data_IF_329192716836
#
_entry.id   IF_329192716836
#
_cell.length_a   1.000
_cell.length_b   1.000
_cell.length_c   1.000
_cell.angle_alpha   90.00
_cell.angle_beta   90.00
_cell.angle_gamma   90.00
#
_symmetry.space_group_name_H-M   'P 1'
#
loop_
_entity.id
_entity.type
_entity.pdbx_description
1 polymer ?
#
# COMPACT_ATOMS: atom_id res chain seq x y z
N UNK A 1 19.85 3.22 4.25
CA UNK A 1 19.49 3.05 6.31
C UNK A 1 17.76 2.96 6.32
N UNK A 2 17.44 4.16 6.08
CA UNK A 2 15.99 4.58 6.45
C UNK A 2 15.08 3.68 5.49
N UNK A 3 15.41 2.94 4.27
CA UNK A 3 14.67 1.94 3.41
C UNK A 3 14.97 0.63 4.03
N UNK A 4 15.40 0.16 5.07
CA UNK A 4 15.79 -1.01 6.03
C UNK A 4 14.42 -1.43 6.87
N UNK A 5 13.76 0.18 6.93
CA UNK A 5 12.74 -0.29 7.84
C UNK A 5 11.39 0.51 7.46
N UNK A 6 11.49 0.81 6.11
CA UNK A 6 10.15 1.12 5.78
C UNK A 6 9.49 2.19 6.10
N UNK A 7 10.10 2.67 6.71
CA UNK A 7 9.48 4.06 7.57
C UNK A 7 8.87 4.67 6.24
N UNK A 8 9.34 5.16 4.90
CA UNK A 8 8.38 5.40 3.86
C UNK A 8 7.19 4.74 3.50
N UNK A 9 7.02 3.48 3.23
CA UNK A 9 5.57 2.66 3.16
C UNK A 9 4.95 3.37 4.27
N UNK A 10 4.88 3.42 5.85
CA UNK A 10 4.20 3.83 6.95
C UNK A 10 3.70 5.06 6.40
N UNK A 11 5.09 6.01 6.27
CA UNK A 11 4.26 7.43 6.11
C UNK A 11 3.29 7.31 4.97
N UNK A 12 3.38 6.89 3.78
CA UNK A 12 2.77 6.97 2.41
C UNK A 12 1.22 6.34 2.58
N UNK A 13 1.29 5.12 3.46
CA UNK A 13 -0.17 4.68 4.17
C UNK A 13 -0.70 6.04 4.98
N UNK A 14 -0.03 6.65 6.23
CA UNK A 14 -0.66 7.67 7.25
C UNK A 14 -0.96 8.99 6.08
N UNK A 15 -0.10 9.33 4.81
CA UNK A 15 -0.67 10.37 4.12
C UNK A 15 -2.03 9.97 3.39
N UNK A 16 -1.88 8.62 2.97
CA UNK A 16 -3.31 8.10 1.91
C UNK A 16 -4.15 8.46 3.09
N UNK A 17 -3.94 8.18 4.05
CA UNK A 17 -4.94 8.04 5.23
C UNK A 17 -5.19 9.66 5.31
N UNK A 18 -4.60 10.53 5.66
CA UNK A 18 -4.42 12.15 5.60
C UNK A 18 -5.43 12.91 3.92
N UNK A 19 -5.11 12.25 3.54
CA UNK A 19 -5.81 12.07 2.14
C UNK A 19 -7.43 12.23 1.55
N UNK A 20 -7.95 11.25 2.55
CA UNK A 20 -9.51 10.71 2.63
C UNK A 20 -9.93 11.82 3.42
N UNK A 21 -8.75 11.97 4.51
CA UNK A 21 -9.58 12.42 6.28
C UNK A 21 -9.73 14.17 5.33
N UNK A 22 -9.00 14.84 4.40
CA UNK A 22 -9.06 15.83 3.72
C UNK A 22 -10.36 15.90 2.78
N UNK A 23 -10.53 14.96 2.06
CA UNK A 23 -11.19 14.93 0.64
C UNK A 23 -12.30 14.58 1.45
N UNK A 24 -13.02 14.02 2.63
CA UNK A 24 -14.01 13.97 3.39
C UNK A 24 -14.50 15.07 4.46
N UNK A 25 -13.69 15.81 4.70
CA UNK A 25 -13.53 17.20 5.77
C UNK A 25 -13.36 16.60 7.06
N UNK A 26 -12.91 15.30 7.07
CA UNK A 26 -12.64 14.97 8.58
C UNK A 26 -12.00 15.28 9.45
N UNK A 27 -11.66 15.11 10.22
CA UNK A 27 -10.49 15.52 11.85
C UNK A 27 -10.49 13.98 12.20
N UNK A 28 -9.15 12.98 11.63
CA UNK A 28 -8.53 12.35 12.32
C UNK A 28 -7.90 12.22 13.29
N UNK A 29 -7.98 12.00 14.57
CA UNK A 29 -7.08 11.78 15.80
C UNK A 29 -6.06 11.33 15.66
N UNK A 30 -4.77 11.90 15.77
CA UNK A 30 -2.80 11.20 15.78
C UNK A 30 -3.04 10.06 16.39
N UNK A 31 -3.64 9.48 17.14
CA UNK A 31 -3.43 8.29 17.49
C UNK A 31 -4.10 6.80 16.57
N UNK A 32 -5.07 7.24 15.76
CA UNK A 32 -5.69 6.29 14.57
C UNK A 32 -4.44 6.48 13.53
N UNK A 33 -3.79 7.90 12.98
CA UNK A 33 -2.64 7.65 12.36
C UNK A 33 -1.39 6.70 12.97
N UNK A 34 -1.07 7.10 14.02
CA UNK A 34 0.02 6.39 14.93
C UNK A 34 -0.57 4.86 15.07
N UNK A 35 -1.85 4.28 14.99
CA UNK A 35 -2.37 2.57 14.82
C UNK A 35 -2.36 2.26 13.34
N UNK A 36 -2.62 2.82 12.57
CA UNK A 36 -2.61 2.42 11.32
C UNK A 36 -0.39 2.26 10.86
N UNK A 37 -0.14 3.23 11.62
CA UNK A 37 1.51 3.46 10.80
C UNK A 37 2.21 2.04 11.79
N UNK A 38 2.18 1.74 13.38
CA UNK A 38 2.24 0.79 13.71
C UNK A 38 1.55 -0.77 12.91
N UNK A 39 0.47 -0.67 12.38
CA UNK A 39 -0.15 -1.91 11.75
C UNK A 39 0.52 -2.14 10.64
N UNK A 40 0.93 -1.25 9.42
CA UNK A 40 1.61 -1.37 8.54
C UNK A 40 3.14 -1.80 8.92
N UNK A 41 3.22 -1.08 9.38
CA UNK A 41 4.86 -1.58 9.70
C UNK A 41 5.10 -2.65 10.64
N UNK A 42 4.38 -2.92 11.16
CA UNK A 42 4.42 -4.30 12.09
C UNK A 42 4.36 -5.32 10.79
N UNK A 43 3.20 -5.23 9.71
CA UNK A 43 2.92 -6.05 8.55
C UNK A 43 3.91 -6.45 8.24
N UNK A 44 4.50 -4.93 7.69
CA UNK A 44 6.01 -5.07 6.13
C UNK A 44 7.37 -5.94 7.02
N UNK A 45 7.46 -5.34 8.65
CA UNK A 45 8.62 -5.94 9.38
C UNK A 45 8.20 -7.72 9.21
N UNK A 46 7.34 -8.11 9.65
CA UNK A 46 6.51 -9.52 9.86
C UNK A 46 6.62 -10.85 8.05
N UNK A 47 6.66 -9.73 7.39
CA UNK A 47 6.49 -10.29 6.23
C UNK A 47 8.02 -10.60 5.54
N UNK A 48 8.79 -9.46 5.87
CA UNK A 48 10.12 -9.76 5.69
C UNK A 48 11.24 -10.80 6.32
N UNK A 49 10.56 -10.76 7.88
CA UNK A 49 10.29 -11.61 8.78
C UNK A 49 10.52 -13.33 8.27
N UNK A 50 9.27 -13.58 7.80
CA UNK A 50 8.97 -14.91 7.63
C UNK A 50 9.40 -15.48 5.94
N UNK A 51 9.77 -14.15 5.18
CA UNK A 51 10.62 -14.61 3.88
C UNK A 51 12.08 -14.74 3.86
N UNK A 52 12.77 -14.32 4.86
CA UNK A 52 14.01 -14.58 5.67
C UNK A 52 13.88 -15.85 5.93
N UNK A 53 13.07 -16.24 6.83
CA UNK A 53 12.96 -17.34 7.47
C UNK A 53 12.70 -19.01 6.59
N UNK A 54 12.14 -18.83 5.38
CA UNK A 54 11.66 -19.73 4.43
C UNK A 54 12.89 -20.23 3.80
N UNK A 55 13.83 -19.47 3.86
CA UNK A 55 14.90 -19.54 2.40
C UNK A 55 16.29 -19.76 3.18
N UNK A 56 16.41 -21.08 3.20
CA UNK A 56 17.60 -21.81 3.66
C UNK A 56 19.56 -21.48 3.43
N UNK A 57 19.37 -20.96 2.09
CA UNK A 57 20.70 -20.25 1.57
C UNK A 57 20.93 -18.83 2.10
N UNK A 58 21.88 -18.71 3.08
CA UNK A 58 22.38 -17.44 3.40
C UNK A 58 23.34 -16.14 2.18
N UNK A 59 23.98 -16.72 1.18
CA UNK A 59 24.67 -15.80 0.59
C UNK A 59 23.93 -14.96 -0.35
N UNK A 60 23.06 -14.76 -0.90
CA UNK A 60 22.75 -13.66 -2.17
C UNK A 60 22.04 -12.42 -1.72
N UNK A 61 21.70 -12.17 -0.56
CA UNK A 61 20.89 -11.29 -0.46
C UNK A 61 21.20 -9.95 0.73
N UNK A 62 21.61 -8.81 1.22
CA UNK A 62 22.35 -8.10 1.75
C UNK A 62 21.08 -7.75 3.02
N UNK A 63 19.62 -7.44 2.47
CA UNK A 63 18.67 -7.08 3.24
C UNK A 63 18.47 -8.58 4.20
N UNK A 64 18.34 -9.86 3.56
CA UNK A 64 18.20 -10.85 4.04
C UNK A 64 18.71 -10.95 5.40
N UNK A 65 20.45 -11.03 4.98
CA UNK A 65 21.02 -11.52 6.41
C UNK A 65 20.83 -10.17 7.16
N UNK A 66 20.82 -9.24 6.71
CA UNK A 66 20.10 -8.23 8.19
C UNK A 66 18.98 -8.73 9.32
N UNK A 67 18.15 -9.39 8.69
CA UNK A 67 16.68 -10.00 9.40
C UNK A 67 16.76 -10.89 9.93
N UNK A 68 17.30 -12.08 9.61
CA UNK A 68 18.12 -13.15 10.18
C UNK A 68 19.31 -13.08 11.21
N UNK A 69 20.31 -11.84 11.01
CA UNK A 69 20.78 -11.82 12.06
C UNK A 69 20.55 -11.30 13.67
N UNK A 70 19.62 -10.00 13.23
CA UNK A 70 18.47 -9.56 14.01
C UNK A 70 17.24 -9.79 14.48
N UNK A 71 16.85 -10.94 14.40
CA UNK A 71 15.40 -11.89 14.68
C UNK A 71 14.93 -11.71 15.76
N UNK A 72 15.80 -11.87 16.57
CA UNK A 72 15.13 -11.49 18.38
C UNK A 72 14.73 -10.04 18.84
N UNK A 73 15.57 -9.35 17.85
CA UNK A 73 15.57 -8.07 17.61
C UNK A 73 14.04 -7.35 17.25
N UNK A 74 14.17 -7.70 15.97
CA UNK A 74 12.57 -7.46 15.12
C UNK A 74 11.22 -8.45 15.76
N UNK A 75 11.80 -9.42 16.31
CA UNK A 75 10.21 -10.25 17.03
C UNK A 75 10.36 -9.06 18.54
N UNK A 76 11.21 -8.83 19.34
CA UNK A 76 10.98 -7.99 20.63
C UNK A 76 10.01 -6.78 19.85
N UNK A 77 10.44 -5.70 18.80
CA UNK A 77 10.22 -4.52 18.21
C UNK A 77 8.73 -4.74 18.04
N UNK A 78 8.12 -5.97 17.31
CA UNK A 78 7.21 -6.51 16.81
C UNK A 78 6.06 -6.70 18.12
N UNK A 79 6.45 -7.17 19.14
CA UNK A 79 6.27 -7.31 20.55
C UNK A 79 5.76 -6.29 21.45
N UNK A 80 6.94 -5.23 21.41
CA UNK A 80 6.79 -3.35 21.42
C UNK A 80 5.37 -2.89 20.99
N UNK A 81 5.80 -3.29 18.87
CA UNK A 81 4.68 -2.53 18.70
C UNK A 81 3.09 -2.78 18.74
N UNK A 82 3.25 -4.21 19.26
CA UNK A 82 1.80 -4.70 19.14
C UNK A 82 1.00 -4.40 21.08
N UNK A 83 1.96 -4.25 21.62
CA UNK A 83 1.68 -3.73 23.28
C UNK A 83 1.62 -2.25 22.72
N UNK A 84 2.12 -1.36 22.35
CA UNK A 84 1.61 -0.35 21.75
C UNK A 84 0.22 0.15 21.55
N UNK A 85 0.04 -0.65 20.41
CA UNK A 85 -1.56 -0.39 19.58
C UNK A 85 -2.42 -1.12 20.66
N UNK A 86 -2.50 -1.87 21.55
CA UNK A 86 -3.41 -2.45 22.81
C UNK A 86 -3.16 -1.24 23.47
N UNK A 87 -2.11 -0.36 24.08
CA UNK A 87 -1.54 0.52 25.16
C UNK A 87 -2.89 1.77 24.07
N UNK A 88 -2.78 2.09 22.91
CA UNK A 88 -3.58 3.47 21.95
C UNK A 88 -5.13 2.81 22.09
N UNK A 89 -5.64 1.22 21.69
CA UNK A 89 -6.63 0.86 21.69
C UNK A 89 -7.41 1.19 23.50
N UNK A 90 -6.30 0.35 24.54
CA UNK A 90 -7.22 0.93 25.83
C UNK A 90 -7.31 2.37 26.54
N UNK A 91 -6.57 3.46 25.88
CA UNK A 91 -7.19 4.78 26.21
C UNK A 91 -7.67 5.37 25.24
N UNK A 92 -8.03 5.24 23.82
CA UNK A 92 -8.80 6.10 22.84
C UNK A 92 -10.22 5.35 22.67
N UNK A 93 -11.08 5.61 22.91
CA UNK A 93 -12.48 5.46 22.66
C UNK A 93 -12.54 5.11 21.61
N UNK A 94 -12.71 5.66 20.56
CA UNK A 94 -12.73 5.99 19.35
C UNK A 94 -11.64 4.99 18.44
N UNK A 95 -10.73 4.74 18.88
CA UNK A 95 -10.11 3.38 18.37
C UNK A 95 -10.50 1.96 18.85
N UNK A 96 -11.68 2.23 19.99
CA UNK A 96 -12.37 0.71 20.60
C UNK A 96 -13.29 0.49 19.73
N UNK A 97 -14.14 1.63 19.26
CA UNK A 97 -14.93 1.40 18.14
C UNK A 97 -14.74 1.24 16.69
N UNK A 98 -13.47 1.04 16.89
CA UNK A 98 -12.69 0.51 15.65
C UNK A 98 -12.14 -0.42 15.27
N UNK A 99 -12.00 -1.10 16.70
CA UNK A 99 -11.22 -2.50 16.55
C UNK A 99 -12.10 -3.51 15.56
N UNK A 100 -13.60 -3.71 15.50
CA UNK A 100 -14.17 -4.98 14.75
C UNK A 100 -13.49 -4.74 12.82
N UNK A 101 -13.32 -3.62 12.56
CA UNK A 101 -12.58 -3.40 11.07
C UNK A 101 -10.95 -3.30 11.31
N UNK A 102 -10.64 -3.22 12.05
CA UNK A 102 -9.01 -3.24 11.89
C UNK A 102 -8.82 -4.79 12.21
N UNK A 103 -10.10 -5.81 12.79
CA UNK A 103 -9.21 -7.30 13.11
C UNK A 103 -9.93 -7.89 11.94
N UNK A 104 -11.07 -7.59 11.14
CA UNK A 104 -11.61 -7.91 9.89
C UNK A 104 -10.35 -7.62 8.41
N UNK A 105 -10.00 -6.51 8.48
CA UNK A 105 -8.68 -5.81 7.94
C UNK A 105 -7.51 -7.21 8.07
N UNK A 106 -7.47 -7.05 9.49
CA UNK A 106 -6.21 -7.80 9.55
C UNK A 106 -6.25 -9.66 9.24
N UNK A 107 -7.56 -9.90 9.59
CA UNK A 107 -7.76 -11.29 8.78
C UNK A 107 -8.01 -11.30 7.44
N UNK A 108 -8.34 -10.21 6.98
CA UNK A 108 -7.57 -10.14 5.29
C UNK A 108 -6.62 -10.56 4.71
N UNK A 109 -6.01 -9.65 5.60
CA UNK A 109 -4.21 -9.51 4.97
C UNK A 109 -3.90 -10.89 5.26
N UNK A 110 -4.29 -11.54 6.34
CA UNK A 110 -3.64 -13.31 6.77
C UNK A 110 -4.03 -14.29 5.37
N UNK A 111 -5.54 -13.71 5.19
CA UNK A 111 -5.69 -14.39 4.24
C UNK A 111 -5.27 -14.29 2.81
N UNK A 112 -4.49 -13.17 2.62
CA UNK A 112 -3.79 -12.70 1.26
C UNK A 112 -2.76 -13.50 1.55
N UNK A 113 -1.64 -13.40 2.34
CA UNK A 113 -0.60 -14.70 2.66
C UNK A 113 -0.72 -15.89 2.51
N UNK A 114 -2.37 -16.63 3.03
CA UNK A 114 -2.52 -18.13 2.88
C UNK A 114 -3.11 -17.81 1.15
N UNK A 115 -3.42 -17.50 0.90
CA UNK A 115 -4.26 -17.73 -0.82
C UNK A 115 -2.75 -17.76 -1.73
N UNK A 116 -1.61 -17.08 -1.29
CA UNK A 116 -0.19 -16.84 -2.64
C UNK A 116 0.58 -18.30 -1.88
N UNK A 117 0.19 -18.77 -0.72
CA UNK A 117 0.75 -20.35 -0.80
C UNK A 117 -0.24 -21.70 -1.50
N UNK A 118 -1.26 -21.54 -1.42
CA UNK A 118 -1.81 -22.62 -2.00
C UNK A 118 -3.20 -22.62 -3.14
N UNK A 119 -3.12 -21.58 -3.53
CA UNK A 119 -4.16 -21.09 -4.54
C UNK A 119 -3.69 -21.03 -6.03
N UNK A 120 -2.51 -21.50 -6.32
CA UNK A 120 -1.79 -21.53 -7.61
C UNK A 120 -2.01 -20.97 -8.26
N UNK A 121 -2.34 -20.34 -9.78
CA UNK A 121 -1.98 -19.32 -11.14
C UNK A 121 -3.31 -18.56 -10.70
N UNK A 122 -4.72 -18.71 -10.35
CA UNK A 122 -5.21 -18.16 -9.67
C UNK A 122 -5.55 -17.13 -8.50
N UNK A 123 -4.67 -17.98 -7.33
CA UNK A 123 -4.14 -17.39 -6.14
C UNK A 123 -3.40 -16.49 -6.64
N UNK A 124 -2.45 -16.28 -7.42
CA UNK A 124 -1.29 -15.25 -7.50
C UNK A 124 -1.89 -14.24 -8.34
N UNK A 125 -3.02 -13.91 -8.96
CA UNK A 125 -3.71 -13.06 -9.54
C UNK A 125 -4.46 -12.24 -8.78
N UNK A 126 -5.21 -12.91 -8.03
CA UNK A 126 -6.30 -12.56 -6.71
C UNK A 126 -5.45 -12.29 -5.74
N UNK A 127 -4.26 -12.64 -4.88
CA UNK A 127 -3.67 -12.32 -4.05
C UNK A 127 -3.45 -10.81 -4.40
N UNK A 128 -2.79 -9.97 -5.85
CA UNK A 128 -2.21 -8.83 -5.90
C UNK A 128 -3.36 -7.80 -5.71
N UNK A 129 -4.81 -8.09 -6.14
CA UNK A 129 -6.04 -7.31 -6.21
C UNK A 129 -6.31 -7.33 -4.96
N UNK A 130 -6.48 -7.80 -3.98
CA UNK A 130 -6.94 -8.29 -2.48
C UNK A 130 -5.91 -7.47 -1.31
N UNK A 131 -4.55 -7.19 -2.06
CA UNK A 131 -3.15 -6.72 -1.51
C UNK A 131 -3.77 -5.27 -1.89
N UNK A 132 -4.10 -4.81 -3.15
CA UNK A 132 -4.64 -2.94 -3.13
C UNK A 132 -5.85 -3.16 -2.75
N UNK A 133 -6.67 -3.77 -2.60
CA UNK A 133 -8.06 -3.58 -1.54
C UNK A 133 -7.68 -2.95 -0.25
N UNK A 134 -7.29 -4.45 0.29
CA UNK A 134 -6.88 -4.16 1.53
C UNK A 134 -5.92 -2.83 1.99
N UNK A 135 -5.44 -1.95 1.39
CA UNK A 135 -4.22 -1.01 1.01
C UNK A 135 -5.19 0.64 1.26
N UNK A 136 -6.25 0.07 0.23
CA UNK A 136 -7.15 1.27 -0.13
C UNK A 136 -7.95 1.37 0.89
N UNK A 137 -8.51 0.28 1.38
CA UNK A 137 -9.55 0.35 2.47
C UNK A 137 -8.79 0.52 3.86
N UNK A 138 -7.78 -0.08 4.71
CA UNK A 138 -6.24 0.47 5.64
C UNK A 138 -6.29 1.99 5.53
N UNK A 139 -6.76 2.55 4.13
CA UNK A 139 -6.40 4.31 4.28
C UNK A 139 -7.12 4.86 4.29
N UNK A 140 -8.18 4.27 4.06
CA UNK A 140 -9.81 4.93 3.94
C UNK A 140 -10.67 4.92 4.62
N UNK A 141 -10.75 3.62 5.35
CA UNK A 141 -12.12 2.63 6.07
C UNK A 141 -12.11 3.77 7.28
N UNK A 142 -11.38 4.53 8.19
CA UNK A 142 -11.61 5.46 9.53
C UNK A 142 -12.31 6.78 8.95
N UNK A 143 -11.47 7.31 7.58
CA UNK A 143 -12.15 8.77 7.29
C UNK A 143 -13.44 8.18 7.01
N UNK A 144 -13.87 7.12 6.55
CA UNK A 144 -15.32 7.11 6.27
C UNK A 144 -16.16 6.97 7.38
N UNK A 145 -15.97 6.27 7.90
CA UNK A 145 -16.41 5.47 9.44
C UNK A 145 -16.94 6.53 10.42
N UNK A 146 -15.87 8.10 10.53
CA UNK A 146 -15.87 9.13 10.82
C UNK A 146 -16.82 9.99 10.13
N UNK A 147 -16.82 10.01 9.42
CA UNK A 147 -17.73 10.96 8.27
C UNK A 147 -19.53 10.14 8.22
N UNK A 148 -19.18 8.97 8.13
CA UNK A 148 -20.72 8.07 8.28
C UNK A 148 -21.24 7.75 6.93
N UNK A 149 -21.82 6.81 6.63
CA UNK A 149 -21.48 6.29 4.68
C UNK A 149 -22.85 7.05 4.28
N UNK A 150 -23.65 7.24 5.24
CA UNK A 150 -24.92 8.03 4.51
C UNK A 150 -24.51 9.64 4.19
N UNK A 151 -23.43 9.92 4.34
CA UNK A 151 -23.17 11.09 4.32
C UNK A 151 -21.90 11.42 3.56
N UNK A 152 -21.55 10.34 2.49
CA UNK A 152 -20.54 9.75 2.06
C UNK A 152 -20.58 10.68 0.23
N UNK A 153 -19.99 11.92 -0.22
CA UNK A 153 -20.27 12.10 -1.66
C UNK A 153 -20.04 11.43 -2.48
N UNK A 154 -20.80 10.90 -3.74
CA UNK A 154 -20.38 10.09 -4.62
C UNK A 154 -19.30 10.31 -5.47
N UNK A 155 -18.89 10.97 -5.72
CA UNK A 155 -17.28 10.88 -5.71
C UNK A 155 -16.19 10.29 -5.33
N UNK A 156 -16.13 10.29 -3.99
CA UNK A 156 -15.76 9.71 -3.40
C UNK A 156 -15.52 8.03 -3.50
N UNK A 157 -16.19 7.42 -4.17
CA UNK A 157 -15.99 6.32 -4.87
C UNK A 157 -14.93 6.10 -6.27
N UNK A 158 -14.99 7.30 -6.85
CA UNK A 158 -13.92 7.17 -7.52
C UNK A 158 -12.81 7.56 -7.38
N UNK A 159 -12.19 8.23 -6.14
CA UNK A 159 -11.14 8.22 -5.42
C UNK A 159 -10.62 6.97 -4.94
N UNK A 160 -11.60 6.12 -4.32
CA UNK A 160 -11.08 4.87 -3.84
C UNK A 160 -10.80 4.18 -4.76
N UNK A 161 -11.61 4.03 -6.06
CA UNK A 161 -10.95 3.24 -7.60
C UNK A 161 -9.83 3.44 -8.04
N UNK A 162 -9.42 4.80 -8.03
CA UNK A 162 -8.40 5.34 -8.18
C UNK A 162 -6.97 5.16 -7.51
N UNK A 163 -7.24 5.13 -5.91
CA UNK A 163 -6.53 4.48 -5.33
C UNK A 163 -6.02 3.16 -5.62
N UNK A 164 -6.76 2.12 -5.29
CA UNK A 164 -7.22 0.96 -5.88
C UNK A 164 -6.44 0.65 -7.37
N UNK A 165 -6.44 1.38 -8.25
CA UNK A 165 -5.97 1.10 -9.36
C UNK A 165 -4.42 1.97 -9.20
N UNK A 166 -3.72 2.64 -8.75
CA UNK A 166 -2.45 2.70 -8.42
C UNK A 166 -1.89 1.96 -7.72
N UNK A 167 -2.73 1.49 -6.72
CA UNK A 167 -1.82 0.28 -5.88
C UNK A 167 -1.87 -0.95 -6.61
N UNK A 168 -3.07 -1.29 -7.38
CA UNK A 168 -2.46 -2.82 -8.51
C UNK A 168 -1.70 -2.66 -9.41
N UNK A 169 -1.34 -1.32 -10.48
CA UNK A 169 -0.29 -0.57 -11.01
C UNK A 169 0.88 -0.26 -10.25
N UNK A 170 1.24 -0.26 -9.10
CA UNK A 170 2.38 -0.13 -8.48
C UNK A 170 2.73 -1.72 -8.13
N UNK A 171 1.33 -2.54 -7.03
CA UNK A 171 1.99 -4.24 -7.26
C UNK A 171 2.31 -4.67 -8.89
N UNK A 172 1.91 -4.74 -9.94
CA UNK A 172 2.02 -5.28 -11.00
C UNK A 172 3.70 -4.77 -11.30
N UNK A 173 3.81 -3.29 -11.53
CA UNK A 173 5.15 -3.18 -12.08
C UNK A 173 6.13 -3.91 -11.37
N UNK A 174 6.10 -3.54 -9.40
CA UNK A 174 6.79 -4.40 -8.54
C UNK A 174 7.46 -5.94 -8.80
N UNK A 175 5.95 -6.40 -9.29
CA UNK A 175 5.85 -8.07 -9.66
C UNK A 175 6.73 -8.47 -10.98
N UNK A 176 7.01 -7.12 -11.76
CA UNK A 176 7.35 -7.27 -13.01
C UNK A 176 8.99 -7.29 -13.17
N UNK A 177 9.74 -6.65 -12.16
CA UNK A 177 10.79 -6.17 -11.71
C UNK A 177 11.54 -7.54 -11.27
N UNK A 178 10.32 -8.23 -9.85
CA UNK A 178 11.28 -9.02 -8.94
C UNK A 178 10.77 -10.46 -10.01
N UNK A 179 10.11 -10.77 -10.70
CA UNK A 179 10.19 -12.14 -11.37
C UNK A 179 11.34 -12.79 -11.72
N UNK A 180 12.62 -12.50 -11.92
CA UNK A 180 13.28 -13.14 -11.76
C UNK A 180 14.00 -13.89 -10.25
N UNK A 181 14.08 -12.93 -9.16
CA UNK A 181 14.00 -13.22 -7.99
C UNK A 181 12.99 -13.92 -7.48
N UNK A 182 11.51 -14.16 -7.75
CA UNK A 182 10.71 -14.83 -7.40
C UNK A 182 10.41 -16.09 -7.54
N UNK A 183 11.13 -16.82 -9.20
CA UNK A 183 11.76 -17.87 -10.11
C UNK A 183 12.16 -18.49 -9.04
N UNK A 184 13.88 -17.78 -8.39
CA UNK A 184 14.39 -18.36 -7.72
C UNK A 184 14.08 -19.00 -6.80
N UNK A 185 13.16 -18.81 -6.13
CA UNK A 185 12.77 -18.75 -4.78
C UNK A 185 11.44 -19.57 -4.75
N UNK A 186 10.66 -19.85 -5.79
CA UNK A 186 9.76 -21.17 -5.85
C UNK A 186 8.64 -19.84 -5.33
N UNK A 187 8.33 -18.81 -5.28
CA UNK A 187 6.99 -18.17 -4.96
C UNK A 187 6.49 -17.12 -6.60
N UNK A 188 5.24 -17.87 -6.18
CA UNK A 188 4.21 -17.75 -7.86
C UNK A 188 3.80 -16.05 -7.50
N UNK A 189 4.43 -15.41 -8.25
CA UNK A 189 3.56 -13.65 -8.29
C UNK A 189 2.90 -13.62 -9.65
N UNK A 190 2.09 -12.42 -10.10
CA UNK A 190 1.77 -12.24 -11.37
C UNK A 190 2.38 -12.21 -12.27
N UNK A 191 3.48 -11.76 -12.35
CA UNK A 191 4.36 -11.89 -13.54
C UNK A 191 5.23 -13.12 -13.36
N UNK A 192 5.13 -14.04 -12.61
CA UNK A 192 5.43 -15.42 -12.86
C UNK A 192 4.56 -16.39 -13.93
N UNK A 193 3.67 -16.17 -13.97
CA UNK A 193 2.23 -16.94 -14.14
C UNK A 193 1.42 -16.12 -15.28
N UNK A 194 1.64 -14.52 -15.80
CA UNK A 194 1.13 -14.00 -17.03
C UNK A 194 1.88 -13.66 -17.98
N UNK A 195 1.51 -14.04 -19.30
CA UNK A 195 2.16 -13.54 -20.39
C UNK A 195 2.49 -12.05 -19.80
N UNK A 196 3.91 -11.89 -20.35
CA UNK A 196 4.66 -10.47 -19.94
C UNK A 196 3.81 -9.33 -20.62
N UNK A 197 3.71 -9.54 -22.11
CA UNK A 197 3.17 -8.59 -23.13
C UNK A 197 2.24 -7.91 -22.70
N UNK A 198 1.38 -8.96 -22.21
CA UNK A 198 -0.28 -8.64 -21.83
C UNK A 198 -0.07 -7.65 -20.71
N UNK A 199 0.95 -8.19 -19.62
CA UNK A 199 1.34 -7.58 -18.61
C UNK A 199 1.37 -6.06 -18.32
N UNK A 200 2.39 -5.73 -19.22
CA UNK A 200 2.98 -4.55 -19.54
C UNK A 200 2.31 -3.75 -20.39
N UNK A 201 1.28 -4.57 -21.11
CA UNK A 201 0.02 -3.48 -21.75
C UNK A 201 -1.12 -2.90 -21.15
N UNK A 202 -1.31 -4.07 -19.75
CA UNK A 202 -2.11 -4.17 -19.04
C UNK A 202 -2.35 -2.63 -17.89
N UNK A 203 -0.68 -2.65 -17.55
CA UNK A 203 -0.12 -1.76 -16.74
C UNK A 203 -0.23 -0.33 -17.35
N UNK A 204 -0.03 -0.11 -18.69
CA UNK A 204 0.02 1.10 -19.32
C UNK A 204 -1.53 1.61 -19.84
N UNK A 205 -2.33 0.76 -19.73
CA UNK A 205 -3.88 0.71 -20.06
C UNK A 205 -4.68 0.97 -19.08
N UNK A 206 -4.43 0.61 -17.62
CA UNK A 206 -4.84 1.05 -16.73
C UNK A 206 -4.14 2.78 -16.32
N UNK A 207 -2.84 2.56 -16.44
CA UNK A 207 -2.32 4.13 -16.32
C UNK A 207 -3.00 5.44 -17.31
N UNK A 208 -3.39 5.07 -18.39
CA UNK A 208 -4.02 5.81 -19.45
C UNK A 208 -5.54 6.05 -18.52
N UNK A 209 -5.88 5.03 -18.34
CA UNK A 209 -7.71 5.13 -17.59
C UNK A 209 -7.62 5.96 -16.55
N UNK A 210 -6.47 5.50 -15.33
CA UNK A 210 -6.48 6.31 -14.61
C UNK A 210 -6.34 7.87 -14.80
N UNK A 211 -5.67 8.33 -15.57
CA UNK A 211 -5.43 9.63 -15.99
C UNK A 211 -6.15 10.39 -16.35
N UNK A 212 -6.82 9.37 -17.31
CA UNK A 212 -8.12 9.88 -18.41
C UNK A 212 -9.51 10.15 -17.32
N UNK A 213 -9.69 9.36 -16.27
CA UNK A 213 -10.44 9.24 -15.28
C UNK A 213 -10.62 11.08 -14.50
N UNK A 214 -9.21 10.72 -13.89
CA UNK A 214 -9.05 12.11 -13.23
C UNK A 214 -8.84 13.13 -13.71
N UNK A 215 -8.25 13.20 -15.32
CA UNK A 215 -8.59 14.42 -15.81
C UNK A 215 -9.71 14.96 -15.76
N UNK A 216 -10.88 14.23 -16.42
CA UNK A 216 -12.21 14.53 -16.70
C UNK A 216 -12.88 14.70 -15.41
N UNK A 217 -12.40 14.16 -14.21
CA UNK A 217 -12.53 14.57 -13.06
C UNK A 217 -12.41 16.22 -12.42
N UNK A 218 -11.48 16.62 -13.18
CA UNK A 218 -10.97 18.06 -13.04
C UNK A 218 -12.38 19.33 -13.62
N UNK A 219 -12.68 18.56 -14.53
CA UNK A 219 -13.82 19.19 -15.18
C UNK A 219 -15.40 19.45 -14.63
N UNK A 220 -15.64 17.70 -14.24
CA UNK A 220 -16.83 17.27 -13.68
C UNK A 220 -17.05 17.60 -12.14
N UNK A 221 -15.86 17.86 -11.47
CA UNK A 221 -16.46 18.16 -10.08
C UNK A 221 -16.21 18.92 -9.23
N UNK A 222 -16.57 19.73 -8.47
CA UNK A 222 -15.85 20.84 -7.91
C UNK A 222 -14.67 21.16 -7.65
N UNK A 223 -14.45 22.66 -7.57
CA UNK A 223 -12.63 22.68 -7.16
C UNK A 223 -12.42 22.39 -6.12
N UNK A 224 -13.14 22.71 -5.31
CA UNK A 224 -12.72 21.76 -4.00
C UNK A 224 -12.04 20.57 -4.16
N UNK A 225 -12.32 19.55 -5.20
CA UNK A 225 -11.79 18.19 -5.54
C UNK A 225 -10.76 18.73 -6.14
N UNK A 226 -10.53 19.49 -6.56
CA UNK A 226 -9.02 19.49 -7.93
C UNK A 226 -8.01 19.29 -7.27
N UNK A 227 -7.61 19.80 -5.98
CA UNK A 227 -6.32 19.12 -5.48
C UNK A 227 -5.77 17.69 -5.44
N UNK A 228 -7.49 16.86 -5.07
CA UNK A 228 -7.34 15.65 -4.73
C UNK A 228 -6.77 15.22 -6.18
N UNK A 229 -8.07 15.33 -7.29
CA UNK A 229 -7.57 15.07 -8.28
C UNK A 229 -6.47 14.61 -8.65
N UNK A 230 -5.75 15.96 -8.58
CA UNK A 230 -4.42 16.26 -9.29
C UNK A 230 -3.03 15.59 -8.54
N UNK A 231 -3.28 15.56 -6.58
CA UNK A 231 -2.24 14.39 -6.37
C UNK A 231 -2.36 13.03 -7.11
N UNK A 232 -3.70 12.04 -7.25
CA UNK A 232 -3.86 10.99 -8.18
C UNK A 232 -2.88 10.84 -10.10
N UNK A 233 -3.26 12.37 -10.17
CA UNK A 233 -2.38 12.58 -11.75
C UNK A 233 -0.90 12.34 -11.40
N UNK A 234 -0.40 13.04 -10.73
CA UNK A 234 0.84 12.70 -10.09
C UNK A 234 1.31 11.69 -9.63
N UNK A 235 0.50 11.14 -8.95
CA UNK A 235 0.96 9.72 -8.82
C UNK A 235 1.37 8.99 -10.07
N UNK A 236 -0.24 9.28 -10.41
CA UNK A 236 -0.28 8.18 -11.67
C UNK A 236 0.68 8.45 -13.03
N UNK A 237 1.27 9.72 -13.08
CA UNK A 237 2.61 10.26 -13.79
C UNK A 237 3.87 9.50 -13.88
N UNK A 238 3.95 9.77 -12.58
CA UNK A 238 5.40 9.25 -11.92
C UNK A 238 5.44 7.54 -12.08
N UNK A 239 4.12 6.84 -11.45
CA UNK A 239 4.43 5.57 -12.25
C UNK A 239 4.84 4.93 -13.82
N UNK A 240 3.94 6.43 -14.86
CA UNK A 240 4.18 5.83 -15.60
C UNK A 240 5.51 6.12 -16.61
N UNK A 241 6.10 7.51 -15.65
CA UNK A 241 7.40 7.58 -16.39
C UNK A 241 8.81 6.72 -15.62
N UNK A 242 8.41 6.28 -14.55
CA UNK A 242 9.24 5.46 -14.11
C UNK A 242 8.99 3.94 -14.63
N UNK A 243 7.83 3.76 -15.28
CA UNK A 243 7.64 2.65 -15.46
C UNK A 243 8.36 2.08 -16.81
N UNK A 244 8.24 3.37 -17.44
CA UNK A 244 9.14 3.32 -19.47
C UNK A 244 10.27 3.97 -19.27
N UNK A 245 10.80 4.45 -18.29
CA UNK A 245 12.26 4.57 -18.51
C UNK A 245 13.01 3.31 -17.99
N UNK A 246 13.55 3.00 -19.38
CA UNK A 246 14.17 1.47 -19.35
C UNK A 246 15.48 2.03 -18.57
N UNK A 247 16.28 3.08 -18.56
CA UNK A 247 17.26 3.41 -18.17
C UNK A 247 18.10 3.30 -16.76
N UNK A 248 17.26 3.50 -16.35
CA UNK A 248 17.36 3.38 -14.50
C UNK A 248 17.61 2.62 -13.99
N UNK A 249 18.47 2.75 -12.71
CA UNK A 249 18.62 1.30 -11.99
C UNK A 249 16.94 1.21 -10.85
N UNK A 250 17.11 -0.26 -11.14
CA UNK A 250 15.73 -0.67 -10.67
C UNK A 250 15.67 -0.33 -9.08
N UNK A 251 16.56 -0.20 -8.66
CA UNK A 251 16.29 0.22 -7.15
C UNK A 251 16.23 1.25 -6.72
N UNK A 252 16.23 2.25 -7.93
CA UNK A 252 16.14 3.68 -7.46
C UNK A 252 14.90 3.52 -8.22
N UNK A 253 14.36 3.00 -9.28
CA UNK A 253 12.79 2.69 -9.73
C UNK A 253 11.99 2.39 -8.53
N UNK A 254 12.12 1.67 -8.08
CA UNK A 254 11.21 0.82 -7.01
C UNK A 254 11.44 2.09 -5.66
N UNK A 255 12.07 2.97 -5.25
CA UNK A 255 12.38 3.60 -4.39
C UNK A 255 11.25 5.11 -4.93
N UNK A 256 11.26 5.30 -6.13
CA UNK A 256 10.44 6.84 -6.24
C UNK A 256 9.17 6.22 -6.56
N UNK A 257 8.88 4.70 -7.11
CA UNK A 257 7.62 4.07 -7.02
C UNK A 257 6.97 4.57 -5.85
N UNK A 258 7.50 3.61 -4.85
CA UNK A 258 6.62 3.54 -3.66
C UNK A 258 6.79 5.33 -2.86
N UNK A 259 7.90 5.90 -2.73
CA UNK A 259 7.76 7.43 -2.68
C UNK A 259 6.91 8.03 -3.02
N UNK A 260 6.33 7.75 -4.23
CA UNK A 260 5.28 8.73 -5.13
C UNK A 260 3.99 8.88 -4.42
N UNK A 261 3.75 7.83 -3.26
CA UNK A 261 2.60 7.88 -2.16
C UNK A 261 2.54 9.11 -1.25
N UNK A 262 3.66 9.46 -0.99
CA UNK A 262 4.44 10.25 -0.31
C UNK A 262 3.56 12.00 -0.71
N UNK A 263 3.47 12.14 -2.06
CA UNK A 263 2.73 13.13 -2.29
C UNK A 263 1.55 13.51 -1.75
N UNK A 264 1.28 12.76 -1.09
CA UNK A 264 -0.74 12.97 -0.53
C UNK A 264 -0.15 13.73 0.71
N UNK A 265 1.03 14.13 1.08
CA UNK A 265 1.45 15.04 2.20
C UNK A 265 1.18 16.52 1.82
N UNK A 266 1.65 16.54 0.21
CA UNK A 266 1.51 17.83 -0.19
C UNK A 266 0.30 18.60 0.18
N UNK A 267 -1.35 17.71 0.58
CA UNK A 267 -2.44 18.29 0.89
C UNK A 267 -2.09 19.15 2.10
N UNK A 268 -1.34 19.03 3.14
CA UNK A 268 -1.39 19.52 4.54
C UNK A 268 -0.79 21.41 4.46
N UNK A 269 -0.23 21.24 3.17
CA UNK A 269 0.57 22.38 2.54
C UNK A 269 -0.38 23.26 2.08
N UNK A 270 -1.61 22.95 2.06
CA UNK A 270 -3.16 23.60 0.93
C UNK A 270 -4.13 23.61 1.98
N UNK A 271 -3.99 23.47 3.01
CA UNK A 271 -5.27 23.11 4.69
C UNK A 271 -5.20 24.32 5.04
#
# INVERSE_FOLDING_TARGET
MINFLSLDVVLAAMGGMYFFASFLEVEVPISVYLGLGLVVWGIYMLDHLLDARALNNTDEEPRRSFFLRHYKIIWLSLGLCAAMALILVGFDQTLQGFVPYAGALAGLVAGTSLLGKYAGRFGAWTKEILIALVYVAGISIFPIWQKGFELLPAYVFLYLFGFFLLALINLWILSLWDRESDARHGFRSIASVANIVHLERGIVVLAITVNLLFFASLMLQPSFYHMHALVILLISHIHMVVFLNSKRDTQLKRQILEASFLITWVLLLLG
#
